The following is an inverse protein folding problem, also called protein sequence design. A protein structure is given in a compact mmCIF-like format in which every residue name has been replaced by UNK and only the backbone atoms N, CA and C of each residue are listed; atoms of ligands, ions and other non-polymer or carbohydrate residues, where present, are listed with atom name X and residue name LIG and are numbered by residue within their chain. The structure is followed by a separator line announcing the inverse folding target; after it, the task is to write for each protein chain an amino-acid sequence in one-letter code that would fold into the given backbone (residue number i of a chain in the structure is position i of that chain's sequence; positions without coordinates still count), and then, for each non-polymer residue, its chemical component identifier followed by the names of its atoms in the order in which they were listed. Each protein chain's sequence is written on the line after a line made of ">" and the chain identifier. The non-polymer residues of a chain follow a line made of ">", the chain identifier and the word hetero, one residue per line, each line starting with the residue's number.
data_IF_519679256770
#
_entry.id   IF_519679256770
#
_cell.length_a   1.000
_cell.length_b   1.000
_cell.length_c   1.000
_cell.angle_alpha   90.00
_cell.angle_beta   90.00
_cell.angle_gamma   90.00
#
_symmetry.space_group_name_H-M   'P 1'
#
loop_
_entity.id
_entity.type
_entity.pdbx_description
1 polymer ?
#
# COMPACT_ATOMS: atom_id res chain seq x y z
N UNK A 1 -5.42 19.38 45.06
CA UNK A 1 -6.51 20.30 44.82
C UNK A 1 -6.83 20.00 43.13
N UNK A 2 -6.37 20.66 42.28
CA UNK A 2 -6.64 20.54 40.35
C UNK A 2 -6.76 19.09 39.90
N UNK A 3 -5.87 18.24 40.20
CA UNK A 3 -5.93 16.94 40.12
C UNK A 3 -6.86 16.05 40.23
N UNK A 4 -7.38 16.15 41.43
CA UNK A 4 -9.04 15.31 41.82
C UNK A 4 -10.31 16.08 40.75
N UNK A 5 -10.13 17.00 41.21
CA UNK A 5 -11.26 18.08 40.43
C UNK A 5 -11.45 18.01 38.72
N UNK A 6 -10.30 17.61 38.20
CA UNK A 6 -10.29 17.85 36.91
C UNK A 6 -10.47 15.87 36.75
N UNK A 7 -10.20 15.16 37.87
CA UNK A 7 -10.19 13.43 36.95
C UNK A 7 -11.95 13.37 37.44
N UNK A 8 -12.32 13.90 38.24
CA UNK A 8 -13.43 14.17 38.67
C UNK A 8 -14.64 14.70 37.31
N UNK A 9 -14.14 15.57 37.32
CA UNK A 9 -14.63 16.52 35.72
C UNK A 9 -14.55 15.54 34.16
N UNK A 10 -13.41 15.11 34.19
CA UNK A 10 -12.95 14.19 32.89
C UNK A 10 -13.79 12.85 33.22
N UNK A 11 -14.05 12.09 33.91
CA UNK A 11 -14.74 10.76 33.83
C UNK A 11 -16.01 10.71 34.22
N UNK A 12 -16.77 12.23 34.72
CA UNK A 12 -18.35 12.26 34.37
C UNK A 12 -18.41 12.18 33.13
N UNK A 13 -17.83 13.62 32.10
CA UNK A 13 -17.77 13.60 31.11
C UNK A 13 -17.72 12.48 30.04
N UNK A 14 -16.69 11.52 30.02
CA UNK A 14 -16.57 10.31 29.12
C UNK A 14 -17.46 9.01 29.70
N UNK A 15 -18.27 9.42 30.92
CA UNK A 15 -19.48 8.34 30.88
C UNK A 15 -20.30 8.21 30.15
N UNK A 16 -20.51 7.33 29.28
CA UNK A 16 -21.83 7.22 28.41
C UNK A 16 -22.98 6.85 28.94
N UNK A 17 -23.99 7.72 29.32
CA UNK A 17 -25.06 7.66 30.76
C UNK A 17 -26.20 6.80 29.59
N UNK A 18 -26.56 5.53 30.56
CA UNK A 18 -27.31 4.78 30.78
C UNK A 18 -28.36 5.81 31.09
N UNK A 19 -29.30 5.07 30.84
CA UNK A 19 -30.57 5.96 31.88
C UNK A 19 -31.61 6.39 32.90
N UNK A 20 -30.64 5.73 33.70
CA UNK A 20 -30.34 5.86 34.65
C UNK A 20 -29.73 7.02 35.14
N UNK A 21 -28.50 7.77 34.70
CA UNK A 21 -27.55 8.54 34.95
C UNK A 21 -27.98 9.91 34.22
N UNK A 22 -28.71 10.06 33.32
CA UNK A 22 -29.62 11.07 32.83
C UNK A 22 -30.26 11.83 33.82
N UNK A 23 -30.31 11.39 35.25
CA UNK A 23 -30.96 12.04 36.22
C UNK A 23 -29.81 12.96 37.13
N UNK A 24 -28.82 13.05 36.62
CA UNK A 24 -27.38 13.85 36.87
C UNK A 24 -26.75 14.75 36.27
N UNK A 25 -27.88 15.06 35.24
CA UNK A 25 -27.72 16.06 34.13
C UNK A 25 -26.78 17.03 34.77
N UNK A 26 -27.04 17.87 35.30
CA UNK A 26 -26.61 18.99 36.32
C UNK A 26 -25.65 18.89 37.11
N UNK A 27 -24.21 18.78 36.71
CA UNK A 27 -23.25 18.73 37.54
C UNK A 27 -22.63 20.21 37.20
N UNK A 28 -23.09 21.16 38.01
CA UNK A 28 -22.33 22.40 38.07
C UNK A 28 -21.48 22.60 38.75
N UNK A 29 -20.54 23.66 38.52
CA UNK A 29 -19.49 23.97 39.58
C UNK A 29 -19.30 23.53 40.80
N UNK A 30 -20.56 23.72 41.58
CA UNK A 30 -20.78 23.91 43.29
C UNK A 30 -20.57 22.62 43.40
N UNK A 31 -21.46 21.37 42.48
CA UNK A 31 -21.76 20.30 43.16
C UNK A 31 -20.18 19.19 43.04
N UNK A 32 -19.67 19.72 41.67
CA UNK A 32 -18.10 19.14 41.27
C UNK A 32 -17.08 19.22 42.77
N UNK A 33 -17.34 20.66 43.56
CA UNK A 33 -16.53 21.19 44.40
C UNK A 33 -16.99 20.35 45.83
N UNK A 34 -18.85 20.08 45.73
CA UNK A 34 -19.03 19.59 46.33
C UNK A 34 -18.62 18.08 47.02
N UNK A 35 -18.73 17.61 46.03
CA UNK A 35 -17.97 16.46 45.65
C UNK A 35 -16.38 15.75 45.93
N UNK A 36 -15.51 16.77 45.28
CA UNK A 36 -14.21 16.52 45.45
C UNK A 36 -14.18 16.89 47.06
N UNK A 37 -14.47 17.67 48.18
CA UNK A 37 -14.67 17.98 49.06
C UNK A 37 -15.15 16.71 49.70
N UNK A 38 -16.11 16.08 49.93
CA UNK A 38 -16.27 14.85 50.48
C UNK A 38 -15.57 13.76 49.90
N UNK A 39 -14.64 13.41 48.70
CA UNK A 39 -13.94 12.02 48.78
C UNK A 39 -12.72 12.37 49.12
N UNK A 40 -12.24 13.93 49.73
CA UNK A 40 -10.90 14.32 50.59
C UNK A 40 -11.17 14.04 51.87
N UNK A 41 -12.18 14.37 52.29
CA UNK A 41 -13.06 14.17 53.62
C UNK A 41 -12.97 12.53 54.20
N UNK A 42 -13.15 12.04 53.13
CA UNK A 42 -13.24 10.09 53.41
C UNK A 42 -11.98 9.44 53.17
N UNK A 43 -11.37 10.44 52.44
CA UNK A 43 -9.35 9.76 51.94
C UNK A 43 -9.76 8.72 50.99
N UNK A 44 -10.71 8.71 50.58
CA UNK A 44 -10.80 7.78 49.21
C UNK A 44 -10.71 8.22 47.56
N UNK A 45 -9.90 9.55 47.64
CA UNK A 45 -8.83 10.12 46.82
C UNK A 45 -8.16 9.04 45.84
N UNK A 46 -7.22 8.78 47.16
CA UNK A 46 -6.31 8.16 46.34
C UNK A 46 -6.83 6.32 45.68
N UNK A 47 -7.93 6.05 46.35
CA UNK A 47 -8.46 4.61 45.83
C UNK A 47 -9.42 4.80 44.59
N UNK A 48 -9.86 6.24 44.40
CA UNK A 48 -10.58 6.77 42.70
C UNK A 48 -9.38 6.65 41.76
N UNK A 49 -8.57 7.60 42.42
CA UNK A 49 -7.50 7.50 41.25
C UNK A 49 -6.94 6.31 40.71
N UNK A 50 -6.52 5.45 41.53
CA UNK A 50 -6.18 3.69 41.44
C UNK A 50 -7.37 3.25 40.38
N UNK A 51 -8.57 3.28 40.69
CA UNK A 51 -9.31 2.70 40.18
C UNK A 51 -9.57 3.38 39.21
N UNK A 52 -9.52 4.63 37.98
CA UNK A 52 -9.20 5.30 37.16
C UNK A 52 -8.47 4.61 36.39
N UNK A 53 -7.33 4.38 37.07
CA UNK A 53 -6.49 4.55 36.16
C UNK A 53 -6.12 2.85 35.59
N UNK A 54 -6.71 2.05 36.70
CA UNK A 54 -7.04 1.07 35.87
C UNK A 54 -8.09 0.24 34.97
N UNK A 55 -9.26 1.07 35.05
CA UNK A 55 -10.33 1.75 34.22
C UNK A 55 -9.30 1.89 33.07
N UNK A 56 -8.68 2.97 32.94
CA UNK A 56 -7.87 3.39 31.59
C UNK A 56 -7.08 1.90 30.69
N UNK A 57 -6.45 1.34 31.59
CA UNK A 57 -5.16 0.70 31.50
C UNK A 57 -6.07 -0.64 30.64
N UNK A 58 -7.51 -1.18 31.48
CA UNK A 58 -8.19 -1.83 30.70
C UNK A 58 -9.02 -1.88 29.32
N UNK A 59 -9.18 -0.39 29.86
CA UNK A 59 -9.87 0.06 27.92
C UNK A 59 -8.77 0.10 27.03
N UNK A 60 -7.51 0.66 27.12
CA UNK A 60 -6.29 -0.19 26.41
C UNK A 60 -6.60 -1.06 26.14
N UNK A 61 -6.31 -2.56 27.35
CA UNK A 61 -6.00 -3.52 26.99
C UNK A 61 -7.16 -4.30 26.25
N UNK A 62 -9.03 -3.80 26.21
CA UNK A 62 -9.33 -4.05 25.62
C UNK A 62 -9.61 -3.60 24.06
N UNK A 63 -8.66 -2.55 23.77
CA UNK A 63 -8.51 -1.99 22.32
C UNK A 63 -7.19 -2.44 21.49
N UNK A 64 -6.41 -3.00 22.52
CA UNK A 64 -5.10 -4.04 21.86
C UNK A 64 -5.62 -5.02 21.39
N UNK A 65 -6.69 -5.72 22.41
CA UNK A 65 -7.29 -7.08 21.91
C UNK A 65 -8.24 -7.30 20.40
N UNK A 66 -9.35 -5.95 20.82
CA UNK A 66 -10.08 -5.78 19.42
C UNK A 66 -9.35 -5.47 18.20
N UNK A 67 -8.14 -5.27 18.18
CA UNK A 67 -7.04 -4.53 17.31
C UNK A 67 -6.47 -6.08 16.80
N UNK A 68 -6.16 -6.98 18.50
CA UNK A 68 -5.30 -8.28 17.69
C UNK A 68 -6.77 -9.08 17.30
N UNK A 69 -7.48 -9.34 17.79
CA UNK A 69 -8.96 -9.87 16.89
C UNK A 69 -9.25 -9.64 15.49
N UNK A 70 -9.19 -8.43 15.45
CA UNK A 70 -9.69 -7.73 14.01
C UNK A 70 -8.30 -7.73 12.84
N UNK A 71 -7.28 -8.27 13.35
CA UNK A 71 -6.12 -8.67 12.49
C UNK A 71 -6.47 -9.84 11.47
N UNK A 72 -6.49 -10.14 10.24
CA UNK A 72 -6.40 -11.21 9.48
C UNK A 72 -5.27 -11.70 9.65
N UNK A 73 -4.90 -13.06 9.73
CA UNK A 73 -3.73 -13.64 9.99
C UNK A 73 -3.44 -14.05 8.46
N UNK A 74 -4.25 -14.42 7.92
CA UNK A 74 -4.50 -14.58 6.55
C UNK A 74 -4.81 -13.66 5.67
N UNK A 75 -3.34 -13.83 3.85
CA UNK A 75 -3.44 -12.41 3.73
C UNK A 75 -4.87 -12.65 2.22
N UNK A 76 -5.65 -13.87 2.48
CA UNK A 76 -6.46 -13.90 1.11
C UNK A 76 -7.58 -13.45 1.88
N UNK A 77 -8.05 -13.25 3.08
CA UNK A 77 -9.25 -12.84 3.57
C UNK A 77 -9.12 -10.98 3.55
N UNK A 78 -8.35 -10.45 3.13
CA UNK A 78 -8.59 -9.24 3.57
C UNK A 78 -8.56 -8.57 2.13
N UNK A 79 -9.73 -7.76 2.35
CA UNK A 79 -10.16 -6.82 1.68
C UNK A 79 -10.26 -5.63 1.60
N UNK A 80 -9.86 -4.95 2.92
CA UNK A 80 -9.37 -3.27 3.22
C UNK A 80 -7.90 -2.64 2.77
N UNK A 81 -8.04 -1.72 2.44
CA UNK A 81 -6.24 -1.23 1.86
C UNK A 81 -5.65 -1.30 2.70
N UNK A 82 -6.24 -0.54 4.47
CA UNK A 82 -5.92 0.04 5.36
C UNK A 82 -5.12 -1.46 6.13
N UNK A 83 -5.89 -2.05 6.58
CA UNK A 83 -5.66 -3.51 7.02
C UNK A 83 -4.52 -4.32 5.73
N UNK A 84 -4.54 -4.33 5.31
CA UNK A 84 -3.91 -4.64 3.50
C UNK A 84 -1.81 -3.66 4.32
N UNK A 85 -2.06 -1.89 4.37
CA UNK A 85 -0.64 -2.16 4.75
C UNK A 85 -0.32 -2.51 5.97
N UNK A 86 -1.58 -1.98 7.08
CA UNK A 86 -0.74 -3.12 8.41
C UNK A 86 0.11 -4.26 8.16
N UNK A 87 -0.81 -5.08 7.75
CA UNK A 87 -0.19 -6.47 7.42
C UNK A 87 1.09 -6.39 7.04
N UNK A 88 1.42 -5.88 5.46
CA UNK A 88 2.42 -5.84 5.02
C UNK A 88 3.57 -5.13 6.01
N UNK A 89 3.25 -4.28 6.50
CA UNK A 89 3.94 -3.41 7.41
C UNK A 89 4.65 -4.25 8.63
N UNK A 90 3.79 -5.27 9.41
CA UNK A 90 3.94 -6.20 10.96
C UNK A 90 4.41 -7.38 10.01
N UNK A 91 3.88 -7.80 9.13
CA UNK A 91 4.39 -9.40 9.06
C UNK A 91 5.13 -9.54 7.77
N UNK A 92 4.53 -9.18 6.44
CA UNK A 92 5.41 -9.60 5.27
C UNK A 92 6.78 -8.69 5.32
N UNK A 93 7.13 -7.38 5.48
CA UNK A 93 8.32 -7.02 5.74
C UNK A 93 9.19 -7.26 7.27
N UNK A 94 8.47 -8.10 8.10
CA UNK A 94 9.67 -8.49 9.10
C UNK A 94 10.06 -9.32 8.49
N UNK A 95 10.05 -10.61 7.52
CA UNK A 95 10.27 -11.53 6.82
C UNK A 95 11.67 -11.16 5.86
N UNK A 96 12.81 -10.89 6.45
CA UNK A 96 14.57 -10.90 5.78
C UNK A 96 14.00 -11.64 4.23
N UNK A 97 13.66 -12.82 4.11
CA UNK A 97 13.44 -13.92 2.43
C UNK A 97 12.53 -12.93 2.01
N UNK A 98 11.39 -12.75 2.11
CA UNK A 98 10.28 -11.82 1.56
C UNK A 98 10.73 -10.88 1.44
N UNK A 99 11.60 -9.73 1.84
CA UNK A 99 12.14 -8.49 1.48
C UNK A 99 13.09 -8.70 0.43
N UNK A 100 14.05 -9.69 0.75
CA UNK A 100 14.96 -10.04 -0.43
C UNK A 100 14.00 -9.95 -1.68
N UNK A 101 13.49 -11.41 -2.02
CA UNK A 101 12.59 -11.76 -2.71
C UNK A 101 11.97 -10.36 -3.68
N UNK A 102 11.03 -9.41 -2.99
CA UNK A 102 10.46 -8.11 -3.27
C UNK A 102 11.59 -7.15 -3.80
N UNK A 103 12.77 -6.87 -3.10
CA UNK A 103 13.76 -6.01 -3.75
C UNK A 103 14.43 -6.97 -5.58
N UNK A 104 14.57 -8.07 -5.11
CA UNK A 104 15.16 -9.17 -6.48
C UNK A 104 14.06 -8.49 -7.63
N UNK A 105 12.45 -8.78 -7.32
CA UNK A 105 11.74 -8.48 -7.83
C UNK A 105 11.46 -6.98 -8.72
N UNK A 106 11.48 -6.07 -7.64
CA UNK A 106 11.85 -4.76 -7.91
C UNK A 106 12.94 -4.45 -9.24
N UNK A 107 14.45 -5.05 -8.49
CA UNK A 107 15.46 -4.87 -9.60
C UNK A 107 15.43 -5.68 -10.95
N UNK A 108 14.82 -6.26 -11.30
CA UNK A 108 13.93 -7.37 -12.50
C UNK A 108 13.14 -6.32 -13.20
N UNK A 109 12.15 -5.58 -12.41
CA UNK A 109 11.62 -4.87 -13.69
C UNK A 109 12.25 -3.41 -13.60
N UNK A 110 13.28 -2.58 -13.24
CA UNK A 110 13.68 -2.20 -13.46
C UNK A 110 14.97 -2.46 -14.29
N UNK A 111 15.77 -3.21 -14.59
CA UNK A 111 16.75 -3.75 -15.16
C UNK A 111 15.83 -4.15 -16.73
N UNK A 112 14.31 -4.17 -16.54
CA UNK A 112 13.76 -4.66 -17.77
C UNK A 112 13.42 -3.50 -18.53
N UNK A 113 13.14 -2.39 -18.29
CA UNK A 113 13.36 -0.76 -18.38
C UNK A 113 14.13 -0.87 -18.81
N UNK A 114 15.22 -0.53 -18.21
CA UNK A 114 16.74 -0.22 -18.88
C UNK A 114 17.07 -0.77 -19.59
N UNK A 115 16.51 -1.83 -20.26
CA UNK A 115 17.29 -2.44 -21.46
C UNK A 115 16.62 -2.41 -22.43
N UNK A 116 14.93 -2.67 -22.58
CA UNK A 116 13.73 -2.18 -23.64
C UNK A 116 14.07 -0.41 -23.55
N UNK A 117 14.56 0.55 -22.64
CA UNK A 117 14.70 1.64 -23.29
C UNK A 117 16.37 1.78 -24.21
N UNK A 118 17.38 1.29 -23.68
CA UNK A 118 18.46 1.36 -24.22
C UNK A 118 18.20 0.16 -25.84
N UNK A 119 17.58 -0.64 -26.30
CA UNK A 119 17.16 -1.17 -27.33
C UNK A 119 16.49 -0.32 -28.12
N UNK A 120 15.49 0.88 -27.43
CA UNK A 120 14.74 1.09 -28.21
C UNK A 120 15.78 2.63 -28.53
N UNK A 121 16.87 3.06 -28.08
CA UNK A 121 17.35 4.46 -28.37
C UNK A 121 18.10 3.63 -29.47
N UNK A 122 19.01 2.92 -29.28
CA UNK A 122 19.65 1.76 -30.34
C UNK A 122 18.77 1.82 -31.91
N UNK A 123 17.48 1.75 -31.86
CA UNK A 123 16.94 0.82 -32.99
C UNK A 123 16.55 2.77 -33.27
N UNK A 124 15.98 3.35 -33.08
CA UNK A 124 16.26 4.56 -33.16
C UNK A 124 16.96 5.36 -33.99
N UNK A 125 18.38 5.25 -33.47
CA UNK A 125 19.32 5.39 -34.40
C UNK A 125 19.68 4.56 -35.39
N UNK A 126 19.53 3.63 -35.60
CA UNK A 126 19.76 2.78 -36.90
C UNK A 126 18.23 3.24 -37.94
N UNK A 127 17.45 3.42 -37.66
CA UNK A 127 16.75 3.91 -38.81
C UNK A 127 16.63 5.27 -39.14
N UNK A 128 17.46 6.19 -38.22
CA UNK A 128 18.27 7.42 -38.48
C UNK A 128 19.46 7.68 -39.37
N UNK A 129 19.98 6.50 -39.06
CA UNK A 129 21.29 6.28 -39.99
C UNK A 129 21.24 5.82 -41.10
N UNK A 130 19.79 4.98 -41.18
CA UNK A 130 19.11 4.56 -42.57
C UNK A 130 18.90 5.50 -43.40
N UNK A 131 18.35 6.75 -43.10
CA UNK A 131 17.90 8.00 -44.32
C UNK A 131 19.21 7.89 -45.05
N UNK A 132 19.00 7.95 -46.22
CA UNK A 132 20.06 9.10 -47.31
C UNK A 132 19.53 10.22 -46.72
N UNK A 133 20.83 10.88 -46.84
CA UNK A 133 21.04 12.07 -47.01
C UNK A 133 20.65 12.41 -48.04
N UNK A 134 19.33 13.31 -48.52
CA UNK A 134 18.63 14.07 -49.44
C UNK A 134 19.29 15.30 -49.53
N UNK A 135 20.34 15.09 -49.58
CA UNK A 135 21.11 16.86 -49.96
C UNK A 135 22.00 16.55 -51.40
N UNK A 136 20.92 16.93 -52.13
CA UNK A 136 21.58 17.01 -53.78
C UNK A 136 22.62 16.60 -53.99
N UNK A 137 22.51 15.89 -55.65
CA UNK A 137 23.60 16.39 -57.09
C UNK A 137 22.40 15.49 -57.90
N UNK A 138 21.90 16.35 -58.89
CA UNK A 138 21.30 16.32 -59.92
C UNK A 138 22.67 15.68 -60.54
N UNK A 139 23.48 14.98 -60.94
CA UNK A 139 23.94 14.18 -62.47
C UNK A 139 23.77 12.97 -62.76
N UNK A 140 23.13 12.68 -64.21
CA UNK A 140 22.90 11.30 -65.05
C UNK A 140 24.31 10.64 -64.29
N UNK A 141 24.20 9.32 -64.16
CA UNK A 141 24.74 8.04 -64.47
C UNK A 141 23.84 7.26 -65.05
N UNK A 142 23.80 6.06 -65.98
CA UNK A 142 23.28 5.19 -66.03
C UNK A 142 23.54 3.59 -65.61
N UNK A 143 22.48 2.93 -65.11
CA UNK A 143 22.65 1.50 -64.70
C UNK A 143 24.05 0.73 -64.31
N UNK A 144 22.78 -0.17 -63.44
CA UNK A 144 23.14 -1.42 -62.95
C UNK A 144 24.72 -1.39 -62.16
N UNK A 145 24.33 -1.48 -60.75
CA UNK A 145 24.76 -3.30 -60.28
C UNK A 145 23.39 -3.80 -59.18
N UNK A 146 23.41 -4.48 -59.16
CA UNK A 146 22.37 -5.58 -58.11
C UNK A 146 22.71 -5.27 -56.14
N UNK A 147 22.41 -4.19 -56.54
CA UNK A 147 22.34 -3.99 -54.65
C UNK A 147 21.04 -4.34 -54.12
N UNK A 148 21.02 -5.41 -53.51
CA UNK A 148 19.76 -6.42 -52.73
C UNK A 148 19.72 -5.45 -51.28
N UNK A 149 19.34 -4.14 -51.45
CA UNK A 149 18.74 -3.26 -50.49
C UNK A 149 17.68 -4.09 -50.18
N UNK A 150 18.22 -5.36 -48.84
CA UNK A 150 17.10 -5.70 -48.17
C UNK A 150 16.25 -3.98 -47.78
N UNK A 151 15.36 -3.30 -48.15
CA UNK A 151 14.25 -2.73 -48.00
C UNK A 151 13.54 -2.79 -46.84
N UNK A 152 14.73 -2.95 -45.36
CA UNK A 152 14.06 -3.70 -44.05
C UNK A 152 12.58 -2.36 -43.78
N UNK A 153 11.77 -2.54 -43.43
CA UNK A 153 10.84 -1.56 -43.51
C UNK A 153 10.98 -0.58 -42.19
N UNK A 154 10.93 0.11 -42.05
CA UNK A 154 11.54 0.78 -40.32
C UNK A 154 9.85 0.74 -39.66
N UNK A 155 9.07 0.70 -40.29
CA UNK A 155 7.57 0.24 -39.40
C UNK A 155 7.71 -0.96 -39.11
N UNK A 156 7.94 -2.04 -39.66
CA UNK A 156 7.91 -3.76 -39.48
C UNK A 156 8.82 -3.97 -38.10
N UNK A 157 9.82 -3.12 -38.71
CA UNK A 157 11.11 -3.34 -37.44
C UNK A 157 10.53 -3.00 -36.20
N UNK A 158 10.02 -1.07 -36.01
CA UNK A 158 9.09 -0.67 -34.91
C UNK A 158 8.29 -1.79 -34.14
N UNK A 159 7.06 -2.41 -35.62
CA UNK A 159 6.06 -3.01 -34.67
C UNK A 159 6.74 -4.32 -34.46
N UNK A 160 7.80 -4.84 -34.47
CA UNK A 160 8.27 -6.60 -33.97
C UNK A 160 8.72 -6.11 -33.20
N UNK A 161 9.58 -4.65 -32.42
CA UNK A 161 10.25 -4.76 -31.45
C UNK A 161 9.32 -4.02 -30.44
N UNK A 162 7.76 -3.16 -30.78
CA UNK A 162 6.92 -3.54 -29.38
C UNK A 162 6.18 -4.76 -29.46
N UNK A 163 6.13 -5.87 -30.25
CA UNK A 163 5.45 -6.76 -29.88
C UNK A 163 6.23 -7.35 -28.93
N UNK A 164 7.48 -7.83 -29.07
CA UNK A 164 8.46 -8.40 -28.04
C UNK A 164 8.80 -7.88 -26.83
N UNK A 165 8.05 -6.35 -26.85
CA UNK A 165 8.20 -5.31 -25.85
C UNK A 165 6.89 -6.36 -25.17
N UNK A 166 5.55 -6.19 -25.82
CA UNK A 166 4.80 -6.10 -25.20
C UNK A 166 4.94 -7.62 -24.25
N UNK A 167 4.86 -8.81 -25.48
CA UNK A 167 4.77 -9.98 -24.59
C UNK A 167 6.15 -10.48 -23.64
N UNK A 168 7.24 -9.62 -23.47
CA UNK A 168 8.24 -9.91 -22.91
C UNK A 168 7.44 -9.48 -21.22
N UNK A 169 6.81 -8.50 -21.20
CA UNK A 169 6.33 -7.71 -20.08
C UNK A 169 5.27 -8.19 -20.11
N UNK A 170 4.15 -9.08 -20.89
CA UNK A 170 3.24 -9.83 -19.95
C UNK A 170 3.94 -10.87 -19.27
N UNK A 171 5.35 -11.87 -20.17
CA UNK A 171 5.24 -12.62 -19.24
C UNK A 171 6.15 -12.47 -17.89
N UNK A 172 6.38 -11.00 -17.60
CA UNK A 172 7.09 -10.68 -16.99
C UNK A 172 5.92 -10.08 -15.72
N UNK A 173 4.81 -9.89 -16.30
CA UNK A 173 3.90 -9.61 -15.03
C UNK A 173 3.23 -10.68 -14.72
N UNK A 174 3.40 -11.75 -15.10
CA UNK A 174 2.28 -13.22 -15.12
C UNK A 174 3.48 -13.75 -13.89
N UNK A 175 5.16 -13.86 -14.13
CA UNK A 175 5.86 -14.21 -13.57
C UNK A 175 5.82 -13.37 -11.81
N UNK A 176 5.49 -11.93 -11.99
CA UNK A 176 5.50 -11.06 -11.10
C UNK A 176 4.30 -11.65 -10.17
N UNK A 177 2.95 -11.40 -10.34
CA UNK A 177 1.77 -11.75 -9.97
C UNK A 177 2.02 -13.53 -9.37
N UNK A 178 2.80 -14.09 -9.77
CA UNK A 178 2.50 -15.80 -9.27
C UNK A 178 3.59 -15.49 -8.01
N UNK A 179 4.98 -14.72 -8.62
CA UNK A 179 5.38 -14.59 -6.76
C UNK A 179 5.05 -14.31 -5.91
N UNK A 180 3.79 -12.80 -6.08
CA UNK A 180 3.38 -11.94 -5.25
C UNK A 180 2.00 -12.38 -4.58
N UNK A 181 1.26 -13.63 -4.72
CA UNK A 181 0.87 -14.38 -4.65
C UNK A 181 1.60 -15.29 -3.70
N UNK A 182 2.12 -16.11 -4.12
CA UNK A 182 2.86 -17.11 -2.94
C UNK A 182 3.63 -16.28 -2.05
N UNK A 183 4.07 -15.26 -2.52
CA UNK A 183 4.53 -13.93 -1.00
C UNK A 183 3.43 -14.04 0.18
N UNK A 184 2.24 -14.03 -0.20
CA UNK A 184 0.64 -13.80 0.92
C UNK A 184 0.87 -12.53 0.34
N UNK A 185 1.26 -11.61 -0.60
CA UNK A 185 0.56 -10.29 -0.79
C UNK A 185 -0.69 -9.69 -0.83
N UNK A 186 -1.61 -9.47 -0.08
CA UNK A 186 -2.75 -9.06 -0.09
C UNK A 186 -3.02 -8.32 -1.31
N UNK A 187 -4.82 -8.45 -2.00
CA UNK A 187 -4.91 -8.34 -3.19
C UNK A 187 -4.53 -9.52 -4.05
N UNK A 188 -3.37 -9.93 -4.40
CA UNK A 188 -2.67 -10.62 -4.94
C UNK A 188 -3.24 -12.24 -4.59
N UNK A 189 -3.27 -12.78 -3.28
CA UNK A 189 -3.36 -13.24 -2.54
C UNK A 189 -4.87 -13.87 -2.35
N UNK A 190 -5.96 -13.06 -2.75
CA UNK A 190 -7.25 -13.14 -2.92
C UNK A 190 -7.61 -14.43 -2.65
N UNK A 191 -8.24 -15.43 -1.95
CA UNK A 191 -9.66 -16.14 -2.27
C UNK A 191 -10.20 -16.52 -3.25
N UNK A 192 -10.87 -17.49 -3.70
CA UNK A 192 -11.70 -17.17 -5.01
C UNK A 192 -13.16 -16.58 -4.30
N UNK A 193 -13.88 -16.54 -3.42
CA UNK A 193 -15.28 -16.39 -2.59
C UNK A 193 -14.68 -14.35 -2.68
N UNK A 194 -13.62 -14.10 -2.11
CA UNK A 194 -13.64 -12.16 -2.06
C UNK A 194 -13.34 -11.83 -3.20
N UNK A 195 -12.02 -12.45 -4.41
CA UNK A 195 -11.99 -11.93 -5.44
C UNK A 195 -12.89 -11.77 -6.26
N UNK A 196 -14.25 -12.48 -6.30
CA UNK A 196 -15.54 -12.56 -6.78
C UNK A 196 -16.54 -11.46 -6.61
N UNK A 197 -16.06 -10.79 -5.08
CA UNK A 197 -16.98 -9.91 -4.60
C UNK A 197 -15.97 -8.22 -5.47
N UNK A 198 -15.35 -8.28 -5.53
CA UNK A 198 -14.47 -6.96 -5.82
C UNK A 198 -14.55 -6.95 -7.41
N UNK A 199 -14.96 -5.40 -8.36
CA UNK A 199 -14.99 -5.09 -9.31
C UNK A 199 -13.36 -5.51 -9.76
N UNK A 200 -13.43 -5.97 -11.01
CA UNK A 200 -11.68 -6.27 -11.52
C UNK A 200 -11.05 -4.63 -11.53
N UNK A 201 -11.90 -3.66 -11.75
CA UNK A 201 -11.08 -2.47 -12.45
C UNK A 201 -10.92 -1.41 -10.94
N UNK A 202 -11.40 -1.82 -9.55
CA UNK A 202 -10.81 -1.42 -8.50
C UNK A 202 -10.62 -2.27 -7.61
N UNK A 203 -9.91 -3.69 -8.33
CA UNK A 203 -8.92 -4.46 -7.42
C UNK A 203 -7.64 -3.92 -8.18
N UNK A 204 -7.50 -4.39 -9.12
CA UNK A 204 -6.70 -3.71 -10.31
C UNK A 204 -6.00 -2.29 -9.50
N UNK A 205 -6.57 -1.24 -9.00
CA UNK A 205 -6.35 0.31 -8.17
C UNK A 205 -5.91 -0.65 -6.73
N UNK A 206 -6.51 -1.42 -5.79
CA UNK A 206 -6.06 -2.02 -4.89
C UNK A 206 -4.83 -2.17 -5.15
N UNK A 207 -4.28 -3.33 -5.84
CA UNK A 207 -2.98 -4.36 -6.20
C UNK A 207 -2.31 -3.26 -6.13
N UNK A 208 -2.22 -2.00 -7.07
CA UNK A 208 -1.21 -0.95 -7.62
C UNK A 208 -1.00 0.13 -6.38
N UNK A 209 -2.02 0.14 -5.65
CA UNK A 209 -2.01 0.77 -4.00
C UNK A 209 -0.98 0.39 -3.47
N UNK A 210 -0.91 -1.12 -3.11
CA UNK A 210 -0.49 -2.08 -2.09
C UNK A 210 1.02 -2.36 -2.94
N UNK A 211 1.16 -2.15 -4.35
CA UNK A 211 2.76 -2.31 -4.72
C UNK A 211 3.19 -1.07 -4.51
N UNK A 212 2.81 0.41 -4.71
CA UNK A 212 2.97 1.56 -4.14
C UNK A 212 3.74 1.72 -2.87
N UNK A 213 2.80 1.30 -1.73
CA UNK A 213 3.18 1.28 -0.48
C UNK A 213 4.38 -0.01 -0.44
N UNK A 214 4.61 -0.92 -1.11
CA UNK A 214 5.81 -1.79 -0.47
C UNK A 214 6.92 -0.96 -0.93
N UNK A 215 7.06 -0.46 -2.59
CA UNK A 215 8.06 0.14 -2.81
C UNK A 215 8.46 1.36 -2.33
N UNK A 216 7.38 2.14 -1.62
CA UNK A 216 7.78 3.18 -0.73
C UNK A 216 8.30 2.78 0.94
N UNK A 217 8.26 1.46 0.88
CA UNK A 217 9.02 0.87 2.45
C UNK A 217 9.70 -0.03 2.47
N UNK A 218 10.42 -0.25 0.71
CA UNK A 218 11.49 -1.08 0.57
C UNK A 218 13.43 0.06 0.20
N UNK A 219 12.36 1.50 0.08
CA UNK A 219 13.75 2.61 0.46
C UNK A 219 14.55 2.89 1.26
#
# INVERSE_FOLDING_TARGET
>A
MKDIKFYVHQQIKEYQLTSKSKGFFRLTPQNEVRISKRLLKRKSDKTLIHLIKQRDNLNRKIYELLDDAAKHDKPDEITDIQEAKEFIRRRLLSQEDVVTQLRALASSHKQFQDDVTKQRIQLIRELEMGKPDCSVSSTKSNAKDGDTKTDVNPNEKLREFYFNVSDSQRRLAITSESLLRQLGVPFFALGSENARLVNNKELQKQKETVLNFIQSMLK
#
